data_IF_493329970378
#
_entry.id   IF_493329970378
#
_cell.length_a   1.000
_cell.length_b   1.000
_cell.length_c   1.000
_cell.angle_alpha   90.00
_cell.angle_beta   90.00
_cell.angle_gamma   90.00
#
_symmetry.space_group_name_H-M   'P 1'
#
loop_
_entity.id
_entity.type
_entity.pdbx_description
1 polymer ?
#
# COMPACT_ATOMS: atom_id res chain seq x y z
N UNK A 1 -6.93 -10.45 9.42
CA UNK A 1 -5.77 -11.37 9.77
C UNK A 1 -6.04 -13.03 9.46
N UNK A 2 -6.85 -13.43 10.14
CA UNK A 2 -7.65 -14.70 9.84
C UNK A 2 -7.85 -14.95 8.28
N UNK A 3 -8.32 -14.27 7.55
CA UNK A 3 -8.75 -13.90 5.94
C UNK A 3 -7.00 -14.18 5.23
N UNK A 4 -6.43 -13.88 5.77
CA UNK A 4 -4.96 -13.44 4.65
C UNK A 4 -4.60 -14.61 5.37
N UNK A 5 -4.15 -15.19 6.90
CA UNK A 5 -3.25 -16.39 6.71
C UNK A 5 -4.25 -17.48 6.27
N UNK A 6 -5.64 -17.74 5.98
CA UNK A 6 -6.72 -18.81 5.33
C UNK A 6 -5.99 -18.55 3.64
N UNK A 7 -5.65 -17.31 3.47
CA UNK A 7 -5.43 -17.24 1.65
C UNK A 7 -4.17 -17.73 1.04
N UNK A 8 -3.00 -17.59 2.30
CA UNK A 8 -1.71 -17.83 2.44
C UNK A 8 -1.56 -19.59 2.33
N UNK A 9 -2.53 -20.23 2.88
CA UNK A 9 -2.79 -21.86 2.73
C UNK A 9 -3.46 -22.57 1.66
N UNK A 10 -4.01 -21.76 1.18
CA UNK A 10 -5.08 -21.91 0.14
C UNK A 10 -4.66 -22.70 -1.08
N UNK A 11 -5.11 -24.41 -1.90
CA UNK A 11 -4.68 -24.90 -2.47
C UNK A 11 -4.84 -24.25 -3.77
N UNK A 12 -3.39 -24.14 -4.54
CA UNK A 12 -3.12 -23.53 -5.76
C UNK A 12 -2.12 -22.21 -5.35
N UNK A 13 -2.25 -21.70 -4.32
CA UNK A 13 -1.76 -20.54 -4.01
C UNK A 13 -0.18 -20.83 -3.80
N UNK A 14 0.89 -20.10 -4.29
CA UNK A 14 2.18 -20.06 -4.02
C UNK A 14 2.59 -19.60 -2.63
N UNK A 15 1.92 -19.06 -1.51
CA UNK A 15 2.13 -18.83 -0.32
C UNK A 15 2.97 -17.57 -0.29
N UNK A 16 2.03 -16.73 -1.30
CA UNK A 16 2.36 -15.24 -1.17
C UNK A 16 1.30 -14.33 -1.29
N UNK A 17 1.53 -13.57 -0.58
CA UNK A 17 0.55 -12.48 -0.82
C UNK A 17 0.77 -11.31 -0.50
N UNK A 18 -0.34 -10.53 -1.44
CA UNK A 18 -0.13 -9.22 -1.91
C UNK A 18 -1.50 -8.55 -0.83
N UNK A 19 -1.16 -7.15 -0.40
CA UNK A 19 -2.38 -6.17 -0.14
C UNK A 19 -2.75 -5.01 -0.99
N UNK A 20 -3.64 -5.01 -1.06
CA UNK A 20 -3.97 -3.01 -1.65
C UNK A 20 -5.12 -2.35 -1.28
N UNK A 21 -5.52 -1.31 -0.88
CA UNK A 21 -6.43 -1.10 0.22
C UNK A 21 -6.67 0.69 -0.42
N UNK A 22 -7.66 1.11 -0.09
CA UNK A 22 -8.21 1.96 -0.58
C UNK A 22 -8.85 3.25 0.74
N UNK A 23 -8.85 4.43 0.58
CA UNK A 23 -9.32 5.33 1.96
C UNK A 23 -9.22 4.33 3.29
N UNK A 24 -9.90 4.13 3.86
CA UNK A 24 -9.80 3.28 5.06
C UNK A 24 -9.23 2.03 4.93
N UNK A 25 -9.46 1.18 3.68
CA UNK A 25 -8.78 -0.11 3.08
C UNK A 25 -7.17 0.35 3.13
N UNK A 26 -7.10 1.51 2.62
CA UNK A 26 -5.20 1.73 2.65
C UNK A 26 -4.95 1.37 4.18
N UNK A 27 -5.00 2.35 5.51
CA UNK A 27 -4.80 2.00 6.35
C UNK A 27 -4.89 1.00 6.79
N UNK A 28 -5.50 0.27 6.50
CA UNK A 28 -5.43 -1.40 6.25
C UNK A 28 -4.43 -2.28 5.97
N UNK A 29 -4.31 -1.88 5.11
CA UNK A 29 -3.42 -2.21 4.23
C UNK A 29 -1.90 -2.11 4.97
N UNK A 30 -1.84 -0.88 5.28
CA UNK A 30 -0.52 -0.66 5.97
C UNK A 30 -0.35 -1.41 7.20
N UNK A 31 -1.66 -1.56 8.05
CA UNK A 31 -1.39 -1.97 9.13
C UNK A 31 -1.35 -3.76 8.70
N UNK A 32 -1.66 -4.54 8.53
CA UNK A 32 -1.01 -5.92 7.95
C UNK A 32 -0.04 -5.61 7.63
N UNK A 33 0.23 -4.77 6.73
CA UNK A 33 1.83 -4.93 6.76
C UNK A 33 2.49 -5.22 7.73
N UNK A 34 2.21 -4.62 9.03
CA UNK A 34 3.23 -4.09 10.16
C UNK A 34 2.83 -5.68 10.71
N UNK A 35 1.85 -6.74 10.79
CA UNK A 35 1.69 -7.42 11.47
C UNK A 35 1.72 -8.86 10.60
N UNK A 36 1.73 -8.94 9.26
CA UNK A 36 2.25 -10.09 8.99
C UNK A 36 3.41 -10.17 7.69
N UNK A 37 4.86 -10.77 8.72
CA UNK A 37 5.45 -10.57 7.47
C UNK A 37 5.84 -11.18 6.04
N UNK A 38 4.41 -12.61 6.01
CA UNK A 38 4.45 -12.69 4.96
C UNK A 38 3.58 -12.26 3.98
N UNK A 39 3.57 -10.71 4.09
CA UNK A 39 2.92 -9.96 3.18
C UNK A 39 4.07 -9.51 2.36
N UNK A 40 3.99 -10.20 0.87
CA UNK A 40 5.51 -9.34 0.23
C UNK A 40 5.42 -8.48 -0.18
N UNK A 41 4.06 -7.87 -0.88
CA UNK A 41 3.75 -5.85 -1.81
C UNK A 41 2.37 -6.22 -0.59
N UNK A 42 2.46 -4.69 -0.73
CA UNK A 42 1.69 -3.69 -0.35
C UNK A 42 1.38 -2.34 -0.74
N UNK A 43 0.18 -2.18 -1.23
CA UNK A 43 -0.13 -0.88 -2.30
C UNK A 43 -1.25 -0.10 -1.45
N UNK A 44 -0.90 1.00 -0.25
CA UNK A 44 -2.07 1.56 0.93
C UNK A 44 -2.48 2.98 -0.32
N UNK A 45 -3.92 3.14 -0.57
CA UNK A 45 -3.65 4.26 -1.37
C UNK A 45 -4.31 5.07 -0.63
N UNK A 46 -4.48 6.21 -0.29
CA UNK A 46 -4.60 7.47 0.42
C UNK A 46 -4.91 7.15 1.62
N UNK A 47 -4.75 6.28 2.48
CA UNK A 47 -4.50 5.73 3.61
C UNK A 47 -3.76 5.99 4.42
N UNK A 48 -3.92 6.37 5.93
CA UNK A 48 -3.38 6.95 7.03
C UNK A 48 -2.07 5.84 7.50
N UNK A 49 -1.07 6.64 8.21
CA UNK A 49 -0.10 5.75 8.25
C UNK A 49 0.03 4.76 9.39
N UNK A 50 0.74 3.82 9.80
CA UNK A 50 0.44 2.73 11.28
C UNK A 50 1.31 3.43 11.84
N UNK A 51 1.42 3.12 13.18
CA UNK A 51 2.11 3.64 14.15
C UNK A 51 3.59 3.29 13.76
N UNK A 52 4.41 4.43 14.40
CA UNK A 52 5.81 4.64 13.57
C UNK A 52 6.62 3.47 14.03
N UNK A 53 6.48 3.18 15.88
CA UNK A 53 7.26 2.06 16.38
C UNK A 53 6.89 0.72 15.30
N UNK A 54 5.55 0.31 14.85
CA UNK A 54 5.23 -0.86 14.15
C UNK A 54 5.57 -1.08 12.95
N UNK A 55 6.38 0.11 12.42
CA UNK A 55 7.51 0.21 10.96
C UNK A 55 8.33 -0.47 11.05
N UNK A 56 9.05 -1.01 11.65
CA UNK A 56 10.29 -2.14 12.20
C UNK A 56 9.83 -3.03 11.46
N UNK A 57 8.85 -3.69 11.60
CA UNK A 57 8.07 -4.94 11.52
C UNK A 57 7.48 -5.37 10.13
N UNK A 58 7.57 -4.05 9.26
CA UNK A 58 7.13 -4.37 7.89
C UNK A 58 8.51 -5.27 7.31
N UNK A 59 8.01 -6.46 6.37
CA UNK A 59 8.86 -6.78 5.46
C UNK A 59 8.80 -7.03 3.95
N UNK A 60 7.10 -6.50 3.24
CA UNK A 60 6.91 -5.71 2.47
C UNK A 60 7.77 -5.24 1.67
N UNK A 61 7.59 -4.91 0.58
CA UNK A 61 7.76 -3.73 -0.59
C UNK A 61 6.34 -3.08 -0.73
N UNK A 62 7.26 -1.45 -0.53
CA UNK A 62 5.65 -0.59 -0.28
C UNK A 62 5.54 0.19 -1.79
N UNK A 63 4.32 0.43 -2.01
CA UNK A 63 3.97 1.17 -3.13
C UNK A 63 2.80 2.48 -2.39
N UNK A 64 2.97 3.85 -1.68
CA UNK A 64 2.77 4.46 -1.46
C UNK A 64 2.00 5.61 -1.33
N UNK A 65 0.47 5.22 -2.15
CA UNK A 65 -0.08 6.24 -3.07
C UNK A 65 -0.83 7.12 -2.20
N UNK A 66 -0.52 8.57 -2.45
CA UNK A 66 -1.09 9.63 -1.53
C UNK A 66 -1.65 10.54 -2.89
N UNK A 67 -2.96 11.32 -2.43
CA UNK A 67 -3.12 12.24 -3.23
C UNK A 67 -2.96 13.56 -2.86
N UNK A 68 -2.62 14.73 -3.56
CA UNK A 68 -1.75 15.53 -3.18
C UNK A 68 -2.45 16.26 -2.00
N UNK A 69 -4.10 16.82 -2.39
CA UNK A 69 -5.03 17.52 -1.46
C UNK A 69 -5.51 16.90 -0.20
N UNK A 70 -4.79 16.16 0.34
CA UNK A 70 -5.65 15.59 1.67
C UNK A 70 -4.63 15.23 2.58
N UNK A 71 -4.80 16.84 3.45
CA UNK A 71 -3.91 17.36 4.52
C UNK A 71 -3.66 15.99 5.65
N UNK A 72 -4.96 15.43 6.10
CA UNK A 72 -4.93 14.75 7.56
C UNK A 72 -3.82 13.57 6.91
N UNK A 73 -4.04 12.94 5.81
CA UNK A 73 -3.45 11.82 5.50
C UNK A 73 -1.93 12.54 5.62
N UNK A 74 -1.61 13.09 4.35
CA UNK A 74 -0.45 13.66 3.84
C UNK A 74 0.64 14.17 5.18
N UNK A 75 -0.35 14.52 6.27
CA UNK A 75 0.16 14.89 7.27
C UNK A 75 0.95 13.77 8.13
N UNK A 76 0.64 12.40 8.16
CA UNK A 76 1.17 11.25 8.18
C UNK A 76 2.16 10.76 7.71
N UNK A 77 2.52 11.18 6.67
CA UNK A 77 3.63 10.58 6.10
C UNK A 77 5.02 10.92 5.95
N UNK A 78 5.57 12.15 6.64
CA UNK A 78 6.81 12.77 6.95
C UNK A 78 7.57 11.85 8.05
N UNK A 79 6.60 11.54 9.12
CA UNK A 79 6.96 10.26 9.88
C UNK A 79 7.33 8.54 10.15
N UNK A 80 6.24 8.57 8.87
CA UNK A 80 5.82 7.26 8.54
C UNK A 80 7.18 7.11 7.33
N UNK A 81 7.69 8.16 6.43
CA UNK A 81 8.67 7.82 5.19
C UNK A 81 10.55 7.89 6.19
N UNK A 82 10.07 8.55 7.34
CA UNK A 82 11.05 8.37 8.17
C UNK A 82 11.84 7.16 9.11
N UNK A 83 10.09 6.86 9.45
CA UNK A 83 10.58 5.05 9.96
C UNK A 83 11.00 4.21 9.16
N UNK A 84 10.33 3.95 7.63
CA UNK A 84 10.70 3.23 6.80
C UNK A 84 12.14 3.34 6.60
N UNK A 85 12.90 4.03 6.08
CA UNK A 85 13.95 4.56 5.86
C UNK A 85 15.35 4.22 7.14
N UNK A 86 14.65 4.68 8.46
CA UNK A 86 15.41 3.72 9.52
C UNK A 86 14.97 2.22 9.69
N UNK A 87 14.30 1.84 9.28
CA UNK A 87 14.23 0.44 9.23
C UNK A 87 14.53 -0.62 8.06
N UNK A 88 15.24 0.22 7.07
CA UNK A 88 15.44 -0.30 5.69
C UNK A 88 14.60 -1.00 5.26
N UNK A 89 12.96 -0.72 5.17
CA UNK A 89 12.05 -0.93 4.23
C UNK A 89 11.77 -0.52 2.96
N UNK A 90 11.92 -1.05 1.44
CA UNK A 90 12.09 -0.86 0.51
C UNK A 90 10.63 -0.29 0.03
N UNK A 91 10.16 1.26 -0.62
CA UNK A 91 8.98 1.84 -0.69
C UNK A 91 9.22 2.32 -1.93
N UNK A 92 8.52 3.01 -2.99
CA UNK A 92 8.15 3.88 -3.69
C UNK A 92 6.64 4.96 -3.14
N UNK A 93 6.74 6.00 -3.59
CA UNK A 93 6.04 7.09 -3.21
C UNK A 93 5.45 7.25 -4.64
N UNK A 94 4.51 7.78 -4.82
CA UNK A 94 3.31 7.67 -6.01
C UNK A 94 2.25 8.80 -5.57
N UNK A 95 2.56 10.52 -5.47
CA UNK A 95 1.43 11.01 -5.07
C UNK A 95 1.07 12.19 -6.44
N UNK A 96 0.19 12.21 -7.30
CA UNK A 96 -0.29 12.63 -8.63
C UNK A 96 -0.41 13.93 -8.13
N UNK A 97 0.11 15.09 -9.06
CA UNK A 97 -0.54 16.31 -8.35
C UNK A 97 -2.37 16.37 -9.12
N UNK A 98 -2.53 17.52 -8.54
CA UNK A 98 -3.99 17.93 -8.74
C UNK A 98 -4.85 16.75 -8.04
N UNK A 99 -4.39 15.75 -7.85
CA UNK A 99 -5.26 14.57 -7.11
C UNK A 99 -5.80 14.92 -5.90
N UNK A 100 -7.28 14.20 -5.11
CA UNK A 100 -8.13 14.62 -4.20
C UNK A 100 -8.26 13.19 -3.68
N UNK A 101 -8.46 12.97 -2.49
CA UNK A 101 -8.68 11.83 -1.65
C UNK A 101 -10.12 11.21 -2.49
N UNK A 102 -9.42 9.88 -2.46
CA UNK A 102 -10.51 8.68 -3.61
C UNK A 102 -10.33 9.26 -5.31
N UNK A 103 -9.14 9.78 -5.57
CA UNK A 103 -8.89 9.62 -6.78
C UNK A 103 -9.04 8.55 -7.51
N UNK A 104 -9.07 7.20 -7.10
CA UNK A 104 -8.80 5.91 -8.03
C UNK A 104 -10.32 5.50 -8.07
N UNK A 105 -11.53 6.18 -7.64
CA UNK A 105 -12.61 5.66 -7.51
C UNK A 105 -13.27 6.27 -8.63
N UNK A 106 -14.02 5.93 -9.35
CA UNK A 106 -14.67 6.05 -11.17
C UNK A 106 -16.17 6.53 -10.80
N UNK A 107 -16.88 6.35 -9.20
CA UNK A 107 -18.10 6.93 -9.08
C UNK A 107 -17.85 8.29 -8.01
N UNK A 108 -16.96 9.07 -7.79
CA UNK A 108 -16.69 10.13 -7.54
C UNK A 108 -16.72 11.41 -8.32
N UNK A 109 -16.98 12.06 -8.14
CA UNK A 109 -16.47 13.44 -9.06
C UNK A 109 -14.46 13.73 -8.69
N UNK A 110 -14.85 13.59 -7.80
CA UNK A 110 -12.80 13.17 -7.54
C UNK A 110 -12.40 12.35 -8.43
N UNK A 111 -12.55 11.66 -9.13
CA UNK A 111 -11.61 10.81 -10.12
C UNK A 111 -10.87 11.50 -10.77
N UNK A 112 -9.65 10.59 -11.04
CA UNK A 112 -8.68 11.34 -11.69
C UNK A 112 -7.91 9.76 -12.71
N UNK A 113 -8.83 10.08 -13.81
CA UNK A 113 -8.09 8.85 -14.76
C UNK A 113 -7.11 8.65 -15.21
N UNK A 114 -5.72 9.63 -15.16
CA UNK A 114 -5.02 9.43 -15.75
C UNK A 114 -4.45 9.32 -14.26
N UNK A 115 -4.08 9.54 -13.31
CA UNK A 115 -3.17 10.08 -12.23
C UNK A 115 -3.70 8.01 -11.69
N UNK A 116 -5.36 7.67 -11.81
CA UNK A 116 -5.63 6.73 -11.44
C UNK A 116 -5.10 5.25 -12.45
N UNK A 117 -4.60 5.14 -13.31
CA UNK A 117 -4.38 4.75 -14.59
C UNK A 117 -2.84 3.91 -13.83
N UNK A 118 -2.03 5.15 -13.97
CA UNK A 118 -0.43 5.51 -13.22
C UNK A 118 -0.56 4.78 -12.03
N UNK A 119 -1.12 5.07 -11.15
CA UNK A 119 -1.45 3.95 -9.98
C UNK A 119 -1.52 2.84 -10.06
N UNK A 120 -2.64 2.82 -10.45
CA UNK A 120 -3.00 0.75 -11.07
C UNK A 120 -1.96 0.05 -11.91
N UNK A 121 -1.48 0.95 -12.93
CA UNK A 121 0.01 0.59 -13.40
C UNK A 121 0.93 -0.32 -12.21
N UNK A 122 1.34 0.81 -11.91
CA UNK A 122 2.21 0.44 -10.52
C UNK A 122 1.89 -0.31 -9.93
N UNK A 123 1.19 -0.72 -8.84
CA UNK A 123 0.38 -1.73 -8.51
C UNK A 123 0.68 -3.17 -9.29
N UNK A 124 0.23 -2.80 -10.10
CA UNK A 124 0.32 -4.30 -10.64
C UNK A 124 1.61 -4.76 -11.24
N UNK A 125 2.61 -3.87 -11.58
CA UNK A 125 4.29 -4.18 -11.74
C UNK A 125 4.56 -4.60 -10.54
N UNK A 126 4.33 -4.15 -9.28
CA UNK A 126 4.91 -4.36 -7.99
C UNK A 126 4.26 -5.88 -7.94
N UNK A 127 3.34 -6.33 -7.59
CA UNK A 127 2.69 -7.11 -7.78
C UNK A 127 2.99 -8.19 -8.61
N UNK A 128 3.44 -8.36 -9.71
CA UNK A 128 3.88 -9.21 -10.63
C UNK A 128 5.35 -9.27 -9.98
N UNK A 129 5.79 -8.29 -9.79
CA UNK A 129 7.49 -8.35 -9.40
C UNK A 129 7.49 -9.26 -7.80
N UNK A 130 6.74 -9.08 -6.95
CA UNK A 130 7.03 -9.82 -5.92
C UNK A 130 6.36 -10.98 -5.61
N UNK A 131 4.76 -11.37 -6.30
CA UNK A 131 3.95 -12.42 -6.36
C UNK A 131 4.60 -13.65 -7.01
N UNK A 132 4.76 -13.07 -8.00
CA UNK A 132 5.23 -13.65 -9.35
C UNK A 132 6.73 -14.61 -9.51
N UNK A 133 7.63 -13.47 -8.89
CA UNK A 133 8.71 -14.30 -8.43
C UNK A 133 9.05 -15.36 -8.15
N UNK A 134 10.13 -16.51 -8.53
CA UNK A 134 9.92 -17.41 -8.10
C UNK A 134 11.72 -17.64 -6.53
N UNK A 135 11.83 -16.36 -6.84
CA UNK A 135 12.64 -16.72 -5.50
C UNK A 135 12.30 -15.98 -3.92
#
# INVERSE_FOLDING_TARGET
>A
IAAANLLLNVEGGNGKLGVVGFCYGGAIANFLATRLPSVAPAAPFYGSAPATEDVANIKAELLVVLAENVERVNASWPPYEAALKAAGVRYTLLQPPGTQHGFNNDTTPRYDQAAAAQAWQQTIELFNRTLRSAG
#
